data_IF_920131772275
#
_entry.id   IF_920131772275
#
_cell.length_a   1.000
_cell.length_b   1.000
_cell.length_c   1.000
_cell.angle_alpha   90.00
_cell.angle_beta   90.00
_cell.angle_gamma   90.00
#
_symmetry.space_group_name_H-M   'P 1'
#
loop_
_entity.id
_entity.type
_entity.pdbx_description
1 polymer ?
#
# COMPACT_ATOMS: atom_id res chain seq x y z
N UNK A 1 -13.16 15.81 -10.48
CA UNK A 1 -13.83 14.62 -10.17
C UNK A 1 -14.28 14.77 -8.49
N UNK A 2 -15.21 14.28 -8.03
CA UNK A 2 -15.83 14.23 -6.37
C UNK A 2 -14.77 13.40 -5.82
N UNK A 3 -14.23 13.19 -4.68
CA UNK A 3 -13.92 12.70 -4.15
C UNK A 3 -13.71 11.72 -2.72
N UNK A 4 -14.48 10.67 -2.40
CA UNK A 4 -14.24 10.47 -1.07
C UNK A 4 -13.47 9.19 -0.33
N UNK A 5 -12.49 8.93 0.02
CA UNK A 5 -11.58 7.66 0.29
C UNK A 5 -11.68 7.80 2.02
N UNK A 6 -11.49 6.16 1.75
CA UNK A 6 -11.41 5.56 3.46
C UNK A 6 -10.58 4.62 3.21
N UNK A 7 -9.61 4.32 3.97
CA UNK A 7 -8.50 3.22 4.79
C UNK A 7 -8.11 3.57 5.58
N UNK A 8 -7.79 2.61 6.14
CA UNK A 8 -6.53 1.95 7.60
C UNK A 8 -5.09 1.54 6.91
N UNK A 9 -4.76 0.84 7.89
CA UNK A 9 -2.97 0.51 7.04
C UNK A 9 -2.70 -0.09 6.36
N UNK A 10 -3.93 -1.56 5.89
CA UNK A 10 -3.81 -2.13 4.75
C UNK A 10 -4.90 -1.66 3.50
N UNK A 11 -4.36 -0.38 2.74
CA UNK A 11 -4.86 0.62 1.64
C UNK A 11 -5.80 -0.30 0.49
N UNK A 12 -6.42 -1.63 0.88
CA UNK A 12 -7.15 -2.38 -0.32
C UNK A 12 -8.19 -3.24 0.00
N UNK A 13 -8.67 -3.24 1.61
CA UNK A 13 -9.43 -4.08 1.60
C UNK A 13 -11.21 -3.66 1.37
N UNK A 14 -12.05 -4.69 0.63
CA UNK A 14 -13.87 -4.39 1.24
C UNK A 14 -14.33 -3.38 1.52
N UNK A 15 -13.64 -4.07 3.22
CA UNK A 15 -14.59 -2.92 4.11
C UNK A 15 -14.30 -1.41 4.23
N UNK A 16 -12.90 -1.02 3.36
CA UNK A 16 -12.71 0.55 3.25
C UNK A 16 -13.50 1.02 2.49
N UNK A 17 -13.63 0.21 1.13
CA UNK A 17 -14.50 0.83 0.26
C UNK A 17 -16.06 1.20 0.42
N UNK A 18 -16.59 0.02 1.74
CA UNK A 18 -17.81 -0.18 2.15
C UNK A 18 -17.78 1.28 2.78
N UNK A 19 -17.03 0.93 4.24
CA UNK A 19 -17.15 2.61 4.98
C UNK A 19 -17.17 3.75 3.94
N UNK A 20 -16.10 4.19 2.97
CA UNK A 20 -16.42 5.35 2.35
C UNK A 20 -17.77 5.56 1.98
N UNK A 21 -18.19 4.44 1.28
CA UNK A 21 -19.93 4.28 0.51
C UNK A 21 -21.11 4.63 1.73
N UNK A 22 -20.67 4.00 2.87
CA UNK A 22 -21.59 4.54 3.99
C UNK A 22 -21.45 5.66 4.76
N UNK A 23 -20.15 6.20 4.35
CA UNK A 23 -19.88 7.51 4.84
C UNK A 23 -20.69 8.98 3.91
N UNK A 24 -20.17 8.60 2.61
CA UNK A 24 -20.74 9.36 1.41
C UNK A 24 -22.07 9.20 0.87
N UNK A 25 -23.26 8.68 1.08
CA UNK A 25 -24.40 8.19 0.87
C UNK A 25 -25.35 9.47 1.14
N UNK A 26 -25.75 9.78 2.34
CA UNK A 26 -26.52 10.83 2.82
C UNK A 26 -26.41 11.74 2.05
N UNK A 27 -24.74 12.66 2.14
CA UNK A 27 -24.24 13.37 1.78
C UNK A 27 -24.60 13.87 0.45
N UNK A 28 -23.93 12.64 -0.04
CA UNK A 28 -24.25 12.47 -1.72
C UNK A 28 -26.01 12.68 -2.33
N UNK A 29 -26.56 12.03 -1.38
CA UNK A 29 -28.07 11.82 -2.08
C UNK A 29 -28.53 13.61 -1.52
N UNK A 30 -28.45 14.07 -0.70
CA UNK A 30 -29.03 15.61 -0.57
C UNK A 30 -28.55 16.38 -1.00
N UNK A 31 -27.00 16.56 -1.67
CA UNK A 31 -26.42 17.50 -2.35
C UNK A 31 -26.80 16.98 -3.95
N UNK A 32 -27.19 16.05 -4.40
CA UNK A 32 -27.72 15.89 -5.39
C UNK A 32 -29.19 16.55 -5.86
N UNK A 33 -29.99 16.27 -5.08
CA UNK A 33 -31.80 16.28 -5.10
C UNK A 33 -31.74 17.62 -4.58
N UNK A 34 -31.20 18.31 -2.99
CA UNK A 34 -31.56 19.96 -2.70
C UNK A 34 -30.73 20.62 -3.65
N UNK A 35 -29.31 20.39 -3.84
CA UNK A 35 -28.26 21.76 -4.59
C UNK A 35 -28.57 21.61 -6.02
N UNK A 36 -28.19 20.33 -6.67
CA UNK A 36 -27.90 20.03 -8.27
C UNK A 36 -29.59 20.11 -9.19
N UNK A 37 -30.38 19.14 -8.15
CA UNK A 37 -31.81 19.28 -8.75
C UNK A 37 -32.56 20.29 -8.51
N UNK A 38 -33.11 20.49 -7.43
CA UNK A 38 -33.78 21.68 -6.75
C UNK A 38 -33.23 23.09 -6.66
N UNK A 39 -32.05 23.31 -6.39
CA UNK A 39 -31.80 24.56 -6.11
C UNK A 39 -30.87 25.39 -7.71
N UNK A 40 -30.17 24.57 -8.61
CA UNK A 40 -29.74 24.81 -9.55
C UNK A 40 -30.32 24.52 -10.34
N UNK A 41 -31.70 23.53 -10.66
CA UNK A 41 -32.39 23.27 -11.76
C UNK A 41 -31.50 22.81 -12.54
N UNK A 42 -30.52 21.89 -12.87
CA UNK A 42 -29.99 21.69 -13.99
C UNK A 42 -30.12 20.90 -15.10
N UNK A 43 -30.52 20.86 -16.26
CA UNK A 43 -31.08 20.07 -17.24
C UNK A 43 -31.15 18.71 -17.04
N UNK A 44 -30.28 18.31 -16.73
CA UNK A 44 -29.96 16.79 -17.16
C UNK A 44 -29.60 16.08 -15.46
N UNK A 45 -30.32 16.84 -14.14
CA UNK A 45 -30.20 16.46 -13.39
C UNK A 45 -31.63 16.16 -12.92
N UNK A 46 -31.92 14.84 -12.32
CA UNK A 46 -33.51 14.16 -12.02
C UNK A 46 -33.12 13.48 -10.83
N UNK A 47 -34.55 13.99 -9.92
CA UNK A 47 -34.69 13.23 -8.31
C UNK A 47 -34.42 12.17 -8.81
N UNK A 48 -33.52 11.68 -7.72
CA UNK A 48 -33.11 10.15 -7.44
C UNK A 48 -33.95 9.76 -5.85
N UNK A 49 -35.06 9.39 -5.66
CA UNK A 49 -35.16 8.43 -4.38
C UNK A 49 -34.28 7.89 -4.16
N UNK A 50 -34.04 6.75 -4.48
CA UNK A 50 -33.06 5.71 -3.60
C UNK A 50 -31.58 6.11 -3.43
N UNK A 51 -30.68 6.70 -2.40
CA UNK A 51 -29.84 6.82 -2.20
C UNK A 51 -28.30 6.06 -2.58
N UNK A 52 -28.62 4.70 -2.46
CA UNK A 52 -27.19 3.68 -2.78
C UNK A 52 -27.70 3.50 -4.40
N UNK A 53 -28.97 3.83 -5.14
CA UNK A 53 -28.77 4.05 -6.87
C UNK A 53 -28.19 5.51 -6.75
N UNK A 54 -28.06 6.06 -6.44
CA UNK A 54 -27.58 7.51 -7.10
C UNK A 54 -26.16 7.37 -6.46
N UNK A 55 -26.07 6.17 -5.48
CA UNK A 55 -24.40 6.25 -5.26
C UNK A 55 -24.10 5.52 -6.71
N UNK A 56 -24.30 4.25 -7.22
CA UNK A 56 -23.71 3.08 -7.93
C UNK A 56 -23.93 4.47 -8.95
N UNK A 57 -24.51 5.45 -9.81
CA UNK A 57 -24.62 5.89 -10.75
C UNK A 57 -23.83 7.49 -10.43
N UNK A 58 -22.73 7.00 -9.31
CA UNK A 58 -22.01 8.39 -9.16
C UNK A 58 -20.93 7.93 -9.60
N UNK A 59 -20.62 6.55 -9.01
CA UNK A 59 -19.29 6.00 -9.11
C UNK A 59 -18.99 5.25 -9.92
N UNK A 60 -19.85 5.06 -10.94
CA UNK A 60 -20.40 4.19 -12.16
C UNK A 60 -20.13 2.13 -11.83
N UNK A 61 -19.71 1.32 -12.75
CA UNK A 61 -20.10 0.35 -13.07
C UNK A 61 -18.69 -0.47 -12.09
N UNK A 62 -17.66 -0.09 -11.49
CA UNK A 62 -16.68 -0.53 -10.70
C UNK A 62 -15.22 -0.21 -11.79
N UNK A 63 -15.65 0.07 -12.88
CA UNK A 63 -14.25 0.09 -13.90
C UNK A 63 -13.69 1.98 -13.78
N UNK A 64 -12.26 1.63 -13.69
CA UNK A 64 -11.70 2.74 -13.11
C UNK A 64 -11.82 4.19 -13.77
N UNK A 65 -12.58 5.59 -13.37
CA UNK A 65 -13.04 6.52 -14.42
C UNK A 65 -14.31 6.66 -14.85
N UNK A 66 -15.16 5.07 -14.76
CA UNK A 66 -16.80 5.56 -15.51
C UNK A 66 -17.46 5.77 -14.48
N UNK A 67 -17.51 6.54 -13.05
CA UNK A 67 -17.85 7.67 -12.59
C UNK A 67 -17.68 8.73 -12.65
N UNK A 68 -18.88 9.93 -12.34
CA UNK A 68 -18.26 10.85 -12.17
C UNK A 68 -17.89 11.49 -10.56
N UNK A 69 -17.76 10.91 -9.90
CA UNK A 69 -16.70 10.25 -8.44
C UNK A 69 -16.34 9.13 -8.36
N UNK A 70 -15.42 9.54 -7.36
CA UNK A 70 -14.91 8.17 -6.47
C UNK A 70 -14.98 8.13 -5.35
N UNK A 71 -15.65 6.89 -4.75
CA UNK A 71 -15.98 6.69 -3.45
C UNK A 71 -15.37 5.41 -3.04
N UNK A 72 -13.88 5.68 -2.54
CA UNK A 72 -13.16 4.20 -2.41
C UNK A 72 -11.70 4.47 -1.56
N UNK A 73 -11.03 3.52 -1.98
CA UNK A 73 -9.77 3.40 -1.53
C UNK A 73 -8.37 4.54 -2.15
N UNK A 74 -7.78 4.66 -2.06
CA UNK A 74 -6.64 5.83 -2.75
C UNK A 74 -5.82 5.10 -3.84
N UNK A 75 -5.95 3.58 -4.02
CA UNK A 75 -5.92 3.08 -5.18
C UNK A 75 -6.68 3.30 -6.57
N UNK A 76 -8.28 2.98 -5.52
CA UNK A 76 -9.41 3.44 -6.43
C UNK A 76 -9.41 4.78 -7.28
N UNK A 77 -8.97 5.89 -6.57
CA UNK A 77 -8.42 7.03 -7.15
C UNK A 77 -7.19 7.35 -8.03
N UNK A 78 -6.03 6.60 -8.07
CA UNK A 78 -4.88 6.42 -8.50
C UNK A 78 -5.41 5.79 -9.47
N UNK A 79 -6.13 4.59 -9.81
CA UNK A 79 -6.62 3.76 -10.82
C UNK A 79 -7.29 4.70 -11.98
N UNK A 80 -7.98 5.58 -11.56
CA UNK A 80 -9.36 6.68 -11.98
C UNK A 80 -8.26 7.70 -12.84
N UNK A 81 -7.31 8.29 -11.92
CA UNK A 81 -6.89 9.31 -12.87
C UNK A 81 -5.25 8.63 -13.67
N UNK A 82 -5.10 7.36 -13.39
CA UNK A 82 -4.31 7.14 -14.33
C UNK A 82 -5.36 6.14 -16.10
N UNK A 83 -6.64 5.72 -15.41
CA UNK A 83 -7.43 5.36 -16.87
C UNK A 83 -7.40 6.78 -17.50
N UNK A 84 -7.82 7.74 -16.50
CA UNK A 84 -8.26 9.37 -17.97
C UNK A 84 -6.70 10.24 -18.34
N UNK A 85 -5.53 9.37 -17.94
CA UNK A 85 -4.55 9.85 -18.57
C UNK A 85 -4.64 9.39 -19.74
N UNK A 86 -4.56 7.84 -19.80
CA UNK A 86 -4.33 6.41 -21.04
C UNK A 86 -5.60 7.08 -21.81
N UNK A 87 -6.62 7.18 -21.60
CA UNK A 87 -7.97 8.18 -22.05
C UNK A 87 -7.65 9.45 -23.14
N UNK A 88 -7.12 10.10 -22.64
CA UNK A 88 -6.78 11.31 -22.81
C UNK A 88 -5.43 12.01 -23.65
N UNK A 89 -4.50 10.90 -23.60
CA UNK A 89 -3.33 10.85 -24.22
C UNK A 89 -2.56 12.13 -22.61
N UNK A 90 -2.57 11.93 -21.88
CA UNK A 90 -2.26 12.81 -21.02
C UNK A 90 -2.62 14.22 -20.71
N UNK A 91 -2.74 14.58 -19.10
CA UNK A 91 -3.15 15.82 -19.05
C UNK A 91 -2.37 16.27 -17.41
N UNK A 92 -1.98 18.26 -17.39
CA UNK A 92 -1.67 18.83 -16.17
C UNK A 92 -2.04 19.04 -14.81
N UNK A 93 -2.93 18.54 -14.84
CA UNK A 93 -3.78 18.80 -13.62
C UNK A 93 -5.12 17.87 -13.46
N UNK A 94 -5.62 17.70 -12.21
CA UNK A 94 -6.42 16.80 -11.82
C UNK A 94 -7.14 18.31 -11.19
N UNK A 95 -8.12 18.50 -10.99
CA UNK A 95 -8.86 19.55 -10.23
C UNK A 95 -10.06 18.55 -9.23
N UNK A 96 -9.77 18.20 -7.77
CA UNK A 96 -10.52 17.74 -7.20
C UNK A 96 -11.92 18.64 -6.53
N UNK A 97 -12.84 17.87 -6.17
CA UNK A 97 -13.98 18.42 -5.86
C UNK A 97 -14.69 18.60 -4.24
N UNK A 98 -14.80 19.48 -3.25
CA UNK A 98 -14.77 19.05 -2.12
C UNK A 98 -16.02 19.15 -1.54
N UNK A 99 -17.10 18.50 -1.70
CA UNK A 99 -18.58 18.26 -1.39
C UNK A 99 -18.91 18.18 0.11
N UNK A 100 -19.97 18.33 0.80
CA UNK A 100 -20.25 17.71 1.78
C UNK A 100 -21.08 16.50 1.95
N UNK A 101 -20.47 15.72 1.19
CA UNK A 101 -21.23 14.14 1.10
C UNK A 101 -21.00 13.55 2.51
N UNK A 102 -19.38 13.58 2.95
CA UNK A 102 -19.48 12.99 4.07
C UNK A 102 -18.82 14.63 5.44
N UNK A 103 -19.13 13.69 7.04
CA UNK A 103 -18.69 14.72 7.61
C UNK A 103 -17.50 14.91 7.78
N UNK A 104 -16.96 16.40 8.73
CA UNK A 104 -16.29 16.83 8.80
C UNK A 104 -14.55 16.14 8.96
N UNK A 105 -14.62 14.62 9.64
CA UNK A 105 -13.52 14.31 10.21
C UNK A 105 -13.68 13.49 8.67
N UNK A 106 -14.26 12.67 8.49
CA UNK A 106 -14.15 11.82 7.04
C UNK A 106 -13.58 12.19 5.78
N UNK A 107 -13.99 13.67 5.48
CA UNK A 107 -13.63 14.39 4.75
C UNK A 107 -12.42 15.15 4.70
N UNK A 108 -11.81 15.36 6.36
CA UNK A 108 -10.29 15.77 6.33
C UNK A 108 -9.39 14.37 6.10
N UNK A 109 -9.99 13.16 6.63
CA UNK A 109 -9.27 12.08 6.53
C UNK A 109 -8.78 11.63 5.17
N UNK A 110 -9.87 11.23 4.55
CA UNK A 110 -10.13 11.70 2.76
C UNK A 110 -8.92 12.37 2.17
N UNK A 111 -8.67 13.74 2.49
CA UNK A 111 -8.01 14.58 1.96
C UNK A 111 -6.40 14.35 2.31
N UNK A 112 -6.29 13.83 3.53
CA UNK A 112 -4.79 13.64 4.34
C UNK A 112 -5.02 12.30 3.54
N UNK A 113 -5.53 11.45 3.05
CA UNK A 113 -5.04 10.01 1.90
C UNK A 113 -5.03 10.68 0.85
N UNK A 114 -5.09 11.34 0.22
CA UNK A 114 -4.90 12.06 -0.97
C UNK A 114 -3.36 12.04 -1.04
N UNK A 115 -3.27 13.31 -0.16
CA UNK A 115 -1.74 13.66 0.00
C UNK A 115 -1.05 13.13 0.38
N UNK A 116 -1.05 12.00 0.92
CA UNK A 116 -0.22 10.51 1.47
C UNK A 116 -0.18 9.72 0.20
N UNK A 117 -0.91 9.09 0.00
CA UNK A 117 -0.49 8.15 -1.05
C UNK A 117 -1.12 8.43 -3.07
N UNK A 118 -2.08 9.26 -3.23
CA UNK A 118 -2.20 9.46 -4.54
C UNK A 118 -1.48 10.29 -5.10
N UNK A 119 -0.68 11.36 -4.45
CA UNK A 119 -0.56 12.30 -5.03
C UNK A 119 1.32 11.86 -5.15
N UNK A 120 1.79 11.22 -4.32
CA UNK A 120 3.41 10.74 -4.64
C UNK A 120 3.26 9.87 -5.56
N UNK A 121 2.33 8.77 -5.87
CA UNK A 121 1.89 7.75 -6.83
C UNK A 121 2.03 8.31 -7.92
N UNK A 122 1.15 9.24 -8.41
CA UNK A 122 0.47 10.11 -9.84
C UNK A 122 1.42 10.59 -9.88
N UNK A 123 2.28 11.30 -9.27
CA UNK A 123 3.39 12.14 -9.85
C UNK A 123 4.37 11.53 -9.81
N UNK A 124 4.68 9.84 -9.28
CA UNK A 124 5.94 9.28 -9.55
C UNK A 124 7.09 9.61 -8.45
N UNK A 125 6.35 10.61 -7.22
CA UNK A 125 7.76 10.84 -6.45
C UNK A 125 8.09 9.50 -5.63
N UNK A 126 7.82 8.46 -5.48
CA UNK A 126 8.55 6.97 -5.46
C UNK A 126 9.04 6.16 -6.00
N UNK A 127 9.32 6.54 -7.37
CA UNK A 127 10.02 5.85 -8.35
C UNK A 127 11.24 5.90 -8.36
N UNK A 128 12.32 6.59 -7.77
CA UNK A 128 13.50 6.91 -7.01
C UNK A 128 13.60 5.49 -6.24
N UNK A 129 12.72 5.42 -5.58
CA UNK A 129 12.76 4.47 -4.31
C UNK A 129 13.11 3.19 -4.55
N UNK A 130 11.90 3.03 -5.60
CA UNK A 130 11.35 1.98 -6.21
C UNK A 130 12.36 1.27 -6.58
N UNK A 131 13.12 2.58 -8.13
CA UNK A 131 14.42 1.47 -8.52
C UNK A 131 15.63 1.48 -7.62
N UNK A 132 15.71 2.21 -6.77
CA UNK A 132 16.84 2.02 -6.05
C UNK A 132 16.71 0.63 -5.34
N UNK A 133 15.22 0.12 -4.51
CA UNK A 133 14.87 -1.14 -3.87
C UNK A 133 15.25 -2.30 -4.90
N UNK A 134 14.53 -2.15 -6.21
CA UNK A 134 14.82 -3.07 -7.49
C UNK A 134 15.93 -3.42 -7.32
N UNK A 135 17.24 -2.49 -7.59
CA UNK A 135 18.70 -2.60 -7.80
C UNK A 135 19.12 -3.03 -6.63
N UNK A 136 19.09 -3.04 -5.62
CA UNK A 136 19.02 -3.59 -4.54
C UNK A 136 19.26 -5.35 -4.55
N UNK A 137 17.82 -5.48 -4.78
CA UNK A 137 17.38 -6.97 -5.15
C UNK A 137 18.34 -7.52 -5.99
N UNK A 138 18.29 -7.39 -7.62
CA UNK A 138 18.79 -7.35 -8.77
C UNK A 138 20.34 -7.70 -8.29
N UNK A 139 20.67 -7.20 -7.75
CA UNK A 139 22.20 -6.90 -7.27
C UNK A 139 22.84 -7.60 -5.98
N UNK A 140 21.63 -7.97 -5.25
CA UNK A 140 21.96 -8.27 -3.72
C UNK A 140 23.32 -9.63 -3.48
N UNK A 141 23.32 -10.33 -4.35
CA UNK A 141 24.41 -11.36 -4.10
C UNK A 141 25.98 -10.81 -4.78
N UNK A 142 26.31 -9.88 -5.71
CA UNK A 142 27.37 -9.04 -5.60
C UNK A 142 27.67 -8.26 -4.76
N UNK A 143 26.74 -7.45 -4.35
CA UNK A 143 26.75 -6.27 -3.23
C UNK A 143 27.26 -6.97 -2.06
N UNK A 144 26.86 -7.82 -1.52
CA UNK A 144 26.87 -8.75 -0.35
C UNK A 144 28.28 -9.62 -0.54
N UNK A 145 29.16 -9.82 -1.75
CA UNK A 145 29.93 -10.45 -1.66
C UNK A 145 31.24 -9.69 -1.88
N UNK A 146 30.82 -8.41 -2.33
CA UNK A 146 31.38 -7.22 -2.32
C UNK A 146 31.82 -6.55 -0.75
N UNK A 147 30.20 -6.61 0.00
CA UNK A 147 30.73 -6.21 1.23
C UNK A 147 31.65 -7.32 2.50
N UNK A 148 31.45 -8.41 1.73
CA UNK A 148 31.85 -9.33 2.37
C UNK A 148 33.23 -9.49 2.30
N UNK A 149 34.18 -8.85 1.02
CA UNK A 149 35.36 -9.40 0.37
C UNK A 149 36.20 -7.86 1.00
N UNK A 150 35.62 -6.28 1.44
CA UNK A 150 36.14 -5.63 2.09
C UNK A 150 36.14 -5.88 3.93
N UNK A 151 35.25 -6.70 4.25
CA UNK A 151 35.54 -6.90 5.53
C UNK A 151 36.62 -7.50 5.88
N UNK A 152 36.93 -8.97 4.96
CA UNK A 152 37.89 -9.81 4.90
C UNK A 152 39.20 -8.72 4.60
N UNK A 153 39.48 -8.12 3.91
CA UNK A 153 40.39 -7.22 3.37
C UNK A 153 41.25 -6.54 4.80
N UNK A 154 40.13 -5.96 5.51
CA UNK A 154 40.00 -5.29 7.01
C UNK A 154 40.34 -6.51 7.84
N UNK A 155 40.09 -7.03 7.86
CA UNK A 155 40.70 -8.22 9.26
C UNK A 155 42.25 -8.75 8.40
N UNK A 156 42.19 -9.54 7.57
CA UNK A 156 43.48 -9.69 6.77
C UNK A 156 44.32 -8.64 7.00
N UNK A 157 44.25 -7.37 7.60
CA UNK A 157 45.13 -6.74 7.36
C UNK A 157 45.46 -5.85 9.19
N UNK A 158 44.74 -6.71 9.44
CA UNK A 158 44.77 -6.26 11.27
C UNK A 158 45.22 -7.32 12.33
N UNK A 159 46.34 -7.66 12.63
CA UNK A 159 46.81 -8.79 13.41
C UNK A 159 46.47 -9.54 14.52
N UNK A 160 45.67 -8.17 15.34
CA UNK A 160 45.02 -8.64 16.33
C UNK A 160 43.37 -9.16 15.64
N UNK A 161 42.60 -8.96 14.72
CA UNK A 161 41.29 -9.11 14.19
C UNK A 161 41.50 -10.91 13.54
N UNK A 162 42.90 -10.74 12.58
CA UNK A 162 42.92 -12.40 12.61
C UNK A 162 43.21 -13.35 13.37
N UNK A 163 43.77 -12.67 14.04
CA UNK A 163 43.55 -13.75 15.75
C UNK A 163 42.31 -13.80 16.50
N UNK A 164 41.35 -13.04 16.22
CA UNK A 164 40.29 -13.70 17.09
C UNK A 164 39.18 -14.06 16.38
N UNK A 165 39.32 -13.64 14.80
CA UNK A 165 38.80 -14.57 13.84
C UNK A 165 39.10 -16.51 13.76
N UNK A 166 40.41 -16.42 14.10
CA UNK A 166 40.92 -17.79 13.89
C UNK A 166 40.19 -18.75 15.32
N UNK A 167 40.11 -17.38 16.73
CA UNK A 167 39.42 -18.00 17.84
C UNK A 167 38.29 -18.20 17.32
N UNK A 168 37.58 -17.76 17.15
CA UNK A 168 36.26 -17.73 16.61
C UNK A 168 35.37 -18.76 15.74
N UNK A 169 36.44 -18.99 14.75
CA UNK A 169 36.36 -20.41 13.94
C UNK A 169 36.61 -21.86 14.93
N UNK A 170 37.06 -22.02 15.43
CA UNK A 170 37.66 -23.12 16.37
C UNK A 170 36.64 -23.08 17.17
N UNK A 171 36.20 -22.24 17.88
CA UNK A 171 34.64 -22.38 18.36
C UNK A 171 34.01 -22.82 17.76
N UNK A 172 33.49 -22.46 16.93
CA UNK A 172 32.21 -22.05 15.94
C UNK A 172 32.23 -23.98 15.32
N UNK A 173 33.19 -24.45 14.81
CA UNK A 173 33.86 -25.60 14.25
C UNK A 173 33.36 -26.58 15.97
N UNK A 174 34.15 -26.56 16.78
CA UNK A 174 33.86 -27.62 18.05
C UNK A 174 32.59 -27.55 18.94
N UNK A 175 31.97 -26.26 18.48
CA UNK A 175 30.63 -26.53 18.69
C UNK A 175 29.56 -27.00 17.78
N UNK A 176 30.07 -27.02 16.87
CA UNK A 176 29.53 -28.31 15.49
C UNK A 176 29.61 -29.66 15.99
N UNK A 177 30.82 -29.69 16.48
CA UNK A 177 31.29 -31.18 16.35
C UNK A 177 30.38 -31.54 17.65
N UNK A 178 30.34 -30.78 18.44
CA UNK A 178 29.45 -31.29 20.02
C UNK A 178 28.28 -31.26 19.43
N UNK A 179 27.56 -30.71 18.84
CA UNK A 179 26.32 -31.07 17.93
C UNK A 179 25.86 -32.06 17.19
N UNK A 180 26.89 -32.17 16.48
CA UNK A 180 26.85 -33.25 15.51
C UNK A 180 27.03 -35.13 16.42
N UNK A 181 27.88 -35.11 17.34
CA UNK A 181 27.98 -36.04 18.55
C UNK A 181 26.45 -36.42 19.41
N UNK A 182 26.19 -34.94 19.51
CA UNK A 182 24.64 -35.32 20.50
C UNK A 182 23.23 -35.80 19.58
N UNK A 183 23.62 -35.63 18.24
CA UNK A 183 22.83 -35.63 17.47
C UNK A 183 22.77 -37.57 17.17
N UNK A 184 24.02 -37.83 16.99
CA UNK A 184 24.48 -39.08 16.78
C UNK A 184 23.94 -39.84 18.09
N UNK A 185 24.17 -39.66 19.18
CA UNK A 185 23.90 -40.45 20.55
C UNK A 185 22.51 -40.18 20.25
N UNK A 186 21.48 -39.49 19.96
CA UNK A 186 19.63 -39.64 20.16
C UNK A 186 19.58 -40.80 19.76
N UNK A 187 19.04 -42.06 20.13
CA UNK A 187 18.61 -43.03 19.75
C UNK A 187 17.07 -42.96 19.74
N UNK A 188 16.40 -42.69 18.68
CA UNK A 188 14.51 -42.45 18.44
C UNK A 188 14.70 -44.06 19.00
N UNK A 189 13.57 -44.27 20.25
CA UNK A 189 12.85 -45.50 20.62
C UNK A 189 13.09 -46.00 22.38
N UNK A 190 13.63 -44.97 23.23
CA UNK A 190 13.52 -45.14 25.10
C UNK A 190 11.63 -44.79 24.74
N UNK A 191 11.21 -46.00 25.10
CA UNK A 191 9.73 -46.26 25.51
C UNK A 191 9.44 -45.83 27.04
N UNK A 192 8.25 -45.32 27.25
CA UNK A 192 8.06 -44.58 28.64
C UNK A 192 7.85 -46.30 29.22
N UNK A 193 8.43 -46.26 30.69
CA UNK A 193 8.02 -47.36 31.49
C UNK A 193 6.39 -47.50 31.87
N UNK A 194 5.94 -48.72 31.33
CA UNK A 194 4.32 -48.87 31.42
C UNK A 194 4.13 -48.91 32.76
N UNK A 195 2.92 -48.27 33.46
CA UNK A 195 2.60 -48.05 34.90
C UNK A 195 1.36 -48.65 34.25
#
# INVERSE_FOLDING_TARGET
ADVLLAADRDHHSPAEREQARNEAVDGLHRWHNEYNVWTLGRPNATHVDDKWDLLEQTVGDGSPGSGAGVIGTPDDLVAAIRHLQELTGGFGVVLGFAHDWANREATLRSWDMVARYVIPEVNGMLDGLRRSGQYMHDNQAELMAGAGAAVMAKIMAHEGAQKAMATTMQQMAAGAAAQQEKATTFRPGGGLPDA
#
